data_IF_983635628802
#
_entry.id   IF_983635628802
#
_cell.length_a   1.000
_cell.length_b   1.000
_cell.length_c   1.000
_cell.angle_alpha   90.00
_cell.angle_beta   90.00
_cell.angle_gamma   90.00
#
_symmetry.space_group_name_H-M   'P 1'
#
loop_
_entity.id
_entity.type
_entity.pdbx_description
1 polymer ?
#
# COMPACT_ATOMS: atom_id res chain seq x y z
N UNK A 1 6.39 -67.18 -26.87
CA UNK A 1 5.36 -65.96 -26.09
C UNK A 1 6.39 -65.03 -25.98
N UNK A 2 6.05 -63.71 -26.08
CA UNK A 2 6.55 -62.51 -26.28
C UNK A 2 5.62 -61.52 -25.93
N UNK A 3 5.30 -61.04 -24.37
CA UNK A 3 5.21 -59.61 -24.31
C UNK A 3 6.35 -58.72 -23.39
N UNK A 4 7.08 -57.91 -24.38
CA UNK A 4 7.00 -56.98 -23.48
C UNK A 4 6.39 -55.27 -22.65
N UNK A 5 6.57 -55.39 -21.60
CA UNK A 5 6.31 -54.57 -21.04
C UNK A 5 6.70 -53.12 -21.19
N UNK A 6 6.84 -52.30 -21.79
CA UNK A 6 7.26 -51.14 -22.38
C UNK A 6 6.60 -50.16 -21.11
N UNK A 7 7.30 -49.88 -20.00
CA UNK A 7 7.46 -49.14 -19.13
C UNK A 7 7.02 -47.72 -19.70
N UNK A 8 6.07 -46.89 -20.14
CA UNK A 8 5.76 -45.59 -20.15
C UNK A 8 6.13 -44.81 -19.66
N UNK A 9 7.09 -44.27 -18.74
CA UNK A 9 7.11 -42.61 -17.49
C UNK A 9 6.60 -41.92 -18.19
N UNK A 10 4.77 -41.55 -17.84
CA UNK A 10 4.18 -40.35 -17.93
C UNK A 10 5.13 -39.23 -17.56
N UNK A 11 6.24 -38.42 -17.54
CA UNK A 11 6.79 -37.70 -16.73
C UNK A 11 5.43 -36.38 -17.26
N UNK A 12 4.10 -36.69 -16.29
CA UNK A 12 3.09 -35.12 -16.40
C UNK A 12 4.21 -34.21 -15.85
N UNK A 13 4.33 -33.26 -16.72
CA UNK A 13 4.97 -31.84 -16.07
C UNK A 13 4.15 -31.44 -15.60
N UNK A 14 3.83 -31.32 -14.22
CA UNK A 14 3.02 -30.37 -13.14
C UNK A 14 3.58 -28.90 -13.82
N UNK A 15 2.84 -28.47 -15.19
CA UNK A 15 3.29 -27.06 -15.48
C UNK A 15 2.53 -26.41 -14.67
N UNK A 16 2.70 -25.95 -13.19
CA UNK A 16 2.32 -25.12 -12.10
C UNK A 16 2.63 -23.52 -13.48
N UNK A 17 1.82 -23.08 -13.74
CA UNK A 17 1.51 -21.94 -14.24
C UNK A 17 1.26 -20.69 -13.35
N UNK A 18 2.10 -20.70 -12.74
CA UNK A 18 2.11 -19.79 -11.85
C UNK A 18 1.49 -18.37 -12.43
N UNK A 19 0.33 -17.94 -12.57
CA UNK A 19 -0.92 -17.42 -12.84
C UNK A 19 -0.24 -15.95 -11.43
N UNK A 20 0.63 -16.06 -10.91
CA UNK A 20 1.20 -14.78 -10.18
C UNK A 20 0.59 -13.81 -11.11
N UNK A 21 -0.28 -12.97 -11.41
CA UNK A 21 -0.37 -12.06 -11.79
C UNK A 21 0.64 -10.84 -11.19
N UNK A 22 1.53 -10.69 -11.52
CA UNK A 22 2.56 -9.50 -11.60
C UNK A 22 2.13 -8.16 -11.32
N UNK A 23 1.48 -7.80 -10.51
CA UNK A 23 0.91 -6.34 -10.28
C UNK A 23 2.07 -5.44 -10.22
N UNK A 24 2.13 -4.82 -10.76
CA UNK A 24 3.09 -3.40 -11.24
C UNK A 24 3.39 -3.00 -9.52
N UNK A 25 4.58 -2.24 -9.54
CA UNK A 25 4.45 -1.74 -8.18
C UNK A 25 3.99 -0.37 -8.25
N UNK A 26 3.08 -0.13 -6.78
CA UNK A 26 2.62 1.48 -7.08
C UNK A 26 3.34 2.48 -7.43
N UNK A 27 2.80 3.32 -7.52
CA UNK A 27 3.37 4.76 -8.33
C UNK A 27 2.97 5.54 -7.72
N UNK A 28 2.13 5.62 -6.70
CA UNK A 28 1.30 6.55 -5.96
C UNK A 28 0.37 6.20 -4.84
N UNK A 29 0.58 6.98 -4.11
CA UNK A 29 0.00 6.80 -2.53
C UNK A 29 -0.98 8.01 -2.07
N UNK A 30 -2.07 8.13 -2.17
CA UNK A 30 -3.27 8.99 -1.63
C UNK A 30 -3.84 8.51 -0.51
N UNK A 31 -3.82 9.67 0.45
CA UNK A 31 -4.08 10.35 1.45
C UNK A 31 -5.84 10.77 1.40
N UNK A 32 -6.81 9.83 2.40
CA UNK A 32 -7.95 10.91 2.18
C UNK A 32 -8.03 11.36 3.96
N UNK A 33 -8.31 12.47 4.08
CA UNK A 33 -8.84 13.17 5.53
C UNK A 33 -9.97 14.25 5.36
N UNK A 34 -11.18 13.58 5.78
CA UNK A 34 -12.00 14.50 5.88
C UNK A 34 -13.12 14.95 4.35
N UNK A 35 -12.49 16.16 3.65
CA UNK A 35 -13.11 16.05 2.53
C UNK A 35 -12.11 16.40 1.71
N UNK A 36 -10.56 15.93 1.85
CA UNK A 36 -9.35 16.17 1.11
C UNK A 36 -8.81 15.20 0.74
N UNK A 37 -7.93 15.24 0.06
CA UNK A 37 -7.00 14.25 -0.55
C UNK A 37 -5.72 14.98 -0.73
N UNK A 38 -4.66 14.03 -0.53
CA UNK A 38 -2.91 14.13 -0.55
C UNK A 38 -2.56 13.18 -1.90
N UNK A 39 -2.11 13.28 -2.47
CA UNK A 39 -1.27 12.16 -3.05
C UNK A 39 0.42 12.31 -3.22
N UNK A 40 0.70 11.42 -3.18
CA UNK A 40 2.19 11.30 -3.32
C UNK A 40 3.00 10.32 -4.23
N UNK A 41 4.05 10.86 -5.23
CA UNK A 41 4.48 9.59 -5.85
C UNK A 41 5.41 8.53 -4.90
N UNK A 42 5.31 7.57 -5.27
CA UNK A 42 6.85 6.63 -4.84
C UNK A 42 8.14 6.60 -5.31
N UNK A 43 8.87 6.98 -4.81
CA UNK A 43 10.57 6.80 -5.17
C UNK A 43 11.05 5.40 -5.38
N UNK A 44 11.89 5.53 -6.09
CA UNK A 44 12.95 4.39 -6.64
C UNK A 44 13.13 3.66 -5.46
N UNK A 45 13.48 4.32 -4.36
CA UNK A 45 13.52 3.96 -2.87
C UNK A 45 12.66 2.86 -2.00
N UNK A 46 11.38 3.08 -2.72
CA UNK A 46 10.01 2.72 -2.64
C UNK A 46 9.40 3.83 -0.94
N UNK A 47 9.99 4.99 -0.67
CA UNK A 47 9.73 6.20 -0.15
C UNK A 47 8.66 6.74 -0.50
N UNK A 48 7.74 7.37 0.30
CA UNK A 48 7.03 8.52 -0.05
C UNK A 48 6.99 9.45 0.49
N UNK A 49 6.38 11.15 0.33
CA UNK A 49 5.91 11.96 1.46
C UNK A 49 5.19 12.86 0.28
N UNK A 50 4.34 13.81 1.02
CA UNK A 50 3.59 14.97 0.34
C UNK A 50 3.25 15.44 2.12
N UNK A 51 2.93 17.18 1.54
CA UNK A 51 2.86 17.63 2.34
C UNK A 51 1.81 18.87 1.68
N UNK A 52 0.69 19.00 2.58
CA UNK A 52 -0.47 19.85 1.94
C UNK A 52 -1.01 21.01 3.23
N UNK A 53 -0.61 22.10 3.01
CA UNK A 53 -0.62 23.07 4.00
C UNK A 53 -1.30 24.81 3.32
N UNK A 54 -2.05 25.12 4.73
CA UNK A 54 -2.93 26.15 4.37
C UNK A 54 -2.49 27.31 5.24
N UNK A 55 -3.53 28.29 5.73
CA UNK A 55 -3.57 29.17 6.87
C UNK A 55 -4.23 28.48 7.87
N UNK A 56 -4.96 27.38 8.03
CA UNK A 56 -5.42 26.81 8.99
C UNK A 56 -4.42 25.94 9.87
N UNK A 57 -4.27 24.99 9.00
CA UNK A 57 -3.24 23.99 9.15
C UNK A 57 -2.15 23.53 7.86
N UNK A 58 -1.43 21.80 8.53
CA UNK A 58 -0.60 21.19 8.14
C UNK A 58 -0.89 19.99 8.36
N UNK A 59 -0.86 19.30 7.00
CA UNK A 59 -1.14 17.67 7.10
C UNK A 59 0.37 17.22 6.25
N UNK A 60 0.97 16.52 7.27
CA UNK A 60 2.51 15.67 6.64
C UNK A 60 1.91 14.30 6.52
N UNK A 61 1.83 13.81 5.22
CA UNK A 61 2.06 12.24 5.18
C UNK A 61 3.49 11.55 4.15
N UNK A 62 3.80 10.69 5.01
CA UNK A 62 5.40 9.85 4.53
C UNK A 62 4.89 8.65 4.94
N UNK A 63 6.11 7.67 4.28
CA UNK A 63 6.16 6.29 4.29
C UNK A 63 6.84 5.69 3.63
N UNK A 64 6.98 4.18 3.62
CA UNK A 64 7.81 3.12 2.84
C UNK A 64 6.56 1.93 2.51
N UNK A 65 6.92 1.56 1.08
CA UNK A 65 6.02 0.56 0.71
C UNK A 65 7.14 -0.68 0.28
N UNK A 66 6.59 -1.86 1.29
CA UNK A 66 7.85 -3.14 0.84
C UNK A 66 6.71 -4.05 0.69
N UNK A 67 7.23 -4.65 -0.72
CA UNK A 67 6.35 -5.57 -1.30
C UNK A 67 6.45 -7.06 -0.50
N UNK A 68 5.01 -7.57 -0.40
CA UNK A 68 4.62 -8.60 0.49
C UNK A 68 3.49 -9.96 -0.26
N UNK A 69 4.04 -10.71 -1.57
CA UNK A 69 2.69 -10.89 -1.94
C UNK A 69 1.94 -11.68 -1.88
N UNK A 70 0.54 -11.69 -1.82
CA UNK A 70 0.40 -10.40 -2.98
C UNK A 70 -0.22 -9.41 -2.67
N UNK A 71 0.33 -8.55 -2.02
CA UNK A 71 0.22 -6.89 -1.97
C UNK A 71 1.40 -5.97 -1.25
N UNK A 72 0.99 -5.19 -0.10
CA UNK A 72 2.47 -4.97 0.29
C UNK A 72 1.50 -4.42 1.53
N UNK A 73 3.01 -4.38 1.83
CA UNK A 73 3.26 -3.35 3.61
C UNK A 73 4.02 -2.41 3.93
N UNK A 74 2.61 -1.63 4.11
CA UNK A 74 2.77 -0.03 4.21
C UNK A 74 2.94 0.54 5.51
N UNK A 75 4.43 0.97 5.90
CA UNK A 75 4.38 1.81 6.81
C UNK A 75 4.15 3.08 6.91
N UNK A 76 3.50 3.82 7.49
CA UNK A 76 2.67 5.40 7.16
C UNK A 76 2.50 6.24 8.48
N UNK A 77 3.21 7.52 8.61
CA UNK A 77 3.56 8.74 9.44
C UNK A 77 2.43 9.66 8.83
N UNK A 78 1.57 10.00 9.14
CA UNK A 78 0.66 11.09 9.54
C UNK A 78 0.69 11.94 10.31
N UNK A 79 0.85 13.79 10.15
CA UNK A 79 1.16 14.79 11.03
C UNK A 79 0.00 15.69 10.81
N UNK A 80 -0.71 15.66 11.41
CA UNK A 80 -1.46 17.20 11.20
C UNK A 80 -0.77 17.92 12.33
N UNK A 81 -1.07 19.52 12.07
CA UNK A 81 -0.67 20.43 12.29
C UNK A 81 -1.73 21.59 12.60
N UNK A 82 -2.43 22.22 13.49
CA UNK A 82 -3.57 23.23 13.60
C UNK A 82 -2.79 24.40 13.93
N UNK A 83 -2.87 25.62 13.40
CA UNK A 83 -2.25 26.97 14.14
C UNK A 83 -2.89 27.20 14.96
N UNK A 84 -4.41 27.08 14.91
CA UNK A 84 -4.80 28.40 16.19
C UNK A 84 -6.20 26.96 16.22
N UNK A 85 -6.73 26.85 17.41
CA UNK A 85 -5.51 26.76 18.66
C UNK A 85 -4.74 26.18 18.09
N UNK A 86 -3.79 25.97 18.66
CA UNK A 86 -2.06 25.48 18.24
C UNK A 86 -2.24 23.51 18.74
N UNK A 87 -2.18 22.90 17.53
CA UNK A 87 -2.17 21.59 18.26
C UNK A 87 -1.62 20.73 17.04
N UNK A 88 -1.34 19.98 17.61
CA UNK A 88 -0.12 18.56 16.76
C UNK A 88 -1.16 16.97 16.88
N UNK A 89 -1.09 16.59 15.86
CA UNK A 89 -1.65 15.18 16.08
C UNK A 89 -0.38 14.31 15.28
N UNK A 90 -0.45 12.77 15.80
CA UNK A 90 0.19 12.04 14.99
C UNK A 90 -0.16 10.67 14.64
N UNK A 91 -0.70 9.83 13.66
CA UNK A 91 -0.88 8.54 13.35
C UNK A 91 0.21 7.87 12.86
N UNK A 92 0.74 6.72 13.47
CA UNK A 92 1.23 6.00 12.76
C UNK A 92 0.98 4.79 12.80
N UNK A 93 1.04 3.86 11.56
CA UNK A 93 0.54 2.15 11.37
C UNK A 93 1.48 1.81 9.95
N UNK A 94 1.13 0.67 10.39
CA UNK A 94 1.30 -0.77 9.52
C UNK A 94 0.31 -1.60 8.71
N UNK A 95 0.29 -1.00 7.30
CA UNK A 95 -0.91 -1.69 6.70
C UNK A 95 -0.50 -2.71 5.53
N UNK A 96 -1.40 -3.90 5.37
CA UNK A 96 -1.11 -5.04 4.53
C UNK A 96 -2.32 -4.64 3.47
N UNK A 97 -1.65 -3.77 2.43
CA UNK A 97 -3.03 -3.28 1.48
C UNK A 97 -2.41 -4.30 0.06
N UNK A 98 -3.85 -4.32 -0.79
CA UNK A 98 -3.86 -4.66 -2.11
C UNK A 98 -3.32 -2.73 -3.01
N UNK A 99 -3.27 -3.51 -4.01
CA UNK A 99 -3.40 -1.92 -5.35
C UNK A 99 -5.17 -1.35 -5.45
N UNK A 100 -5.08 -0.46 -5.34
CA UNK A 100 -6.77 -0.34 -5.49
C UNK A 100 -7.67 -0.13 -4.62
N UNK A 101 -7.09 -0.28 -3.30
CA UNK A 101 -7.78 -1.66 -2.11
C UNK A 101 -7.61 0.07 -1.15
N UNK A 102 -9.35 0.75 -0.72
CA UNK A 102 -9.03 1.91 0.26
C UNK A 102 -9.48 1.25 1.72
N UNK A 103 -8.24 1.59 2.80
CA UNK A 103 -7.83 0.70 3.57
C UNK A 103 -8.05 2.09 4.73
N UNK A 104 -8.65 1.70 6.21
CA UNK A 104 -8.83 2.64 6.82
C UNK A 104 -7.46 2.46 8.00
N UNK A 105 -6.45 3.66 7.71
CA UNK A 105 -5.67 4.10 8.69
C UNK A 105 -5.55 4.31 10.14
N UNK A 106 -6.79 4.58 10.68
CA UNK A 106 -7.01 4.75 11.85
C UNK A 106 -7.58 6.19 12.15
N UNK A 107 -7.62 6.84 13.30
CA UNK A 107 -8.19 7.97 13.43
C UNK A 107 -8.23 8.51 14.76
N UNK A 108 -8.27 9.86 15.48
CA UNK A 108 -8.28 10.38 16.31
C UNK A 108 -9.63 12.17 16.05
N UNK A 109 -10.01 11.42 17.24
CA UNK A 109 -10.96 12.73 17.29
C UNK A 109 -12.25 12.86 16.36
N UNK A 110 -12.36 11.99 15.90
CA UNK A 110 -13.81 11.99 14.58
C UNK A 110 -12.48 11.96 13.27
N UNK A 111 -11.67 12.60 13.27
CA UNK A 111 -10.70 12.47 11.70
C UNK A 111 -10.08 10.95 11.88
N UNK A 112 -11.16 10.40 10.58
CA UNK A 112 -10.36 8.71 9.65
C UNK A 112 -9.41 9.38 8.70
N UNK A 113 -8.69 8.66 8.75
CA UNK A 113 -7.87 8.70 7.43
C UNK A 113 -7.76 7.28 6.44
N UNK A 114 -7.89 7.53 5.40
CA UNK A 114 -8.07 6.44 5.04
C UNK A 114 -6.80 6.66 3.53
N UNK A 115 -6.28 5.55 2.97
CA UNK A 115 -5.67 5.02 2.27
C UNK A 115 -5.82 4.29 0.86
N UNK A 116 -5.05 4.27 0.01
CA UNK A 116 -5.04 3.91 -1.54
C UNK A 116 -3.30 4.03 -2.38
N UNK A 117 -3.04 3.08 -2.58
CA UNK A 117 -1.88 2.36 -3.69
C UNK A 117 -2.31 2.06 -4.78
N UNK A 118 -1.97 2.54 -6.09
CA UNK A 118 -2.14 2.88 -7.22
C UNK A 118 -1.22 2.17 -7.83
#
# INVERSE_FOLDING_TARGET
MQFRVILMLCLALMGCSSNQELAPDPTSITLFYGDTSISAGVLEDKTFSSVLADRVESVTFSGVIRKQDPGYFVDILVIREKKEPRSTRQLNASLLMKPGELVDVGGVNNDVFRVIIE
#
